data_IF_642659997470
#
_entry.id   IF_642659997470
#
_cell.length_a   1.000
_cell.length_b   1.000
_cell.length_c   1.000
_cell.angle_alpha   90.00
_cell.angle_beta   90.00
_cell.angle_gamma   90.00
#
_symmetry.space_group_name_H-M   'P 1'
#
loop_
_entity.id
_entity.type
_entity.pdbx_description
1 polymer ?
#
# COMPACT_ATOMS: atom_id res chain seq x y z
N UNK A 1 -9.34 -17.33 17.91
CA UNK A 1 -9.09 -16.85 16.37
C UNK A 1 -10.25 -15.79 16.35
N UNK A 2 -10.07 -14.54 16.11
CA UNK A 2 -10.98 -13.24 16.11
C UNK A 2 -11.23 -13.09 14.52
N UNK A 3 -12.62 -12.24 13.88
CA UNK A 3 -12.52 -11.66 12.75
C UNK A 3 -12.08 -10.15 13.15
N UNK A 4 -11.21 -9.93 11.90
CA UNK A 4 -10.32 -8.49 12.13
C UNK A 4 -11.36 -7.66 11.34
N UNK A 5 -12.38 -6.49 11.71
CA UNK A 5 -12.59 -5.78 11.26
C UNK A 5 -12.07 -4.15 10.71
N UNK A 6 -11.60 -4.43 9.52
CA UNK A 6 -10.96 -3.48 8.82
C UNK A 6 -10.76 -2.02 9.09
N UNK A 7 -12.25 -1.59 9.13
CA UNK A 7 -13.14 -0.21 9.63
C UNK A 7 -12.43 0.47 10.50
N UNK A 8 -12.45 -0.78 11.75
CA UNK A 8 -11.75 -0.82 13.29
C UNK A 8 -10.52 -0.58 13.08
N UNK A 9 -10.02 -0.74 12.69
CA UNK A 9 -8.04 -1.16 12.36
C UNK A 9 -7.88 0.53 11.83
N UNK A 10 -8.29 1.00 10.70
CA UNK A 10 -8.19 1.94 9.79
C UNK A 10 -8.41 3.49 10.83
N UNK A 11 -9.29 3.19 11.84
CA UNK A 11 -9.80 4.19 12.99
C UNK A 11 -8.38 4.32 13.90
N UNK A 12 -7.58 3.12 14.21
CA UNK A 12 -6.69 3.10 14.99
C UNK A 12 -5.50 4.03 14.74
N UNK A 13 -4.85 4.58 13.07
CA UNK A 13 -3.98 5.42 12.96
C UNK A 13 -4.57 6.58 12.23
N UNK A 14 -3.66 7.67 11.98
CA UNK A 14 -4.34 8.51 11.06
C UNK A 14 -3.10 9.22 10.16
N UNK A 15 -1.62 8.69 10.18
CA UNK A 15 -0.68 8.88 9.82
C UNK A 15 -0.43 8.20 8.25
N UNK A 16 -0.31 9.42 6.83
CA UNK A 16 -0.21 9.23 5.34
C UNK A 16 1.11 8.15 4.93
N UNK A 17 1.11 7.44 4.66
CA UNK A 17 1.78 6.77 3.98
C UNK A 17 2.89 6.12 4.72
N UNK A 18 2.03 5.59 5.83
CA UNK A 18 2.92 4.43 7.36
C UNK A 18 1.77 3.58 7.03
N UNK A 19 2.77 2.44 6.80
CA UNK A 19 1.65 1.19 7.03
C UNK A 19 1.30 0.41 8.27
N UNK A 20 0.81 -0.18 8.43
CA UNK A 20 0.42 -1.20 9.85
C UNK A 20 0.03 -2.35 9.76
N UNK A 21 0.59 -3.31 10.27
CA UNK A 21 0.40 -4.72 10.19
C UNK A 21 -1.04 -4.86 10.97
N UNK A 22 -1.94 -5.98 10.17
CA UNK A 22 -2.87 -6.49 11.18
C UNK A 22 -3.14 -7.85 10.67
N UNK A 23 -2.36 -8.35 9.67
CA UNK A 23 -2.35 -10.05 10.06
C UNK A 23 -0.75 -10.30 9.16
N UNK A 24 -0.52 -11.70 9.51
CA UNK A 24 0.19 -12.75 8.76
C UNK A 24 -0.26 -13.44 8.43
N UNK A 25 -0.39 -14.13 7.30
CA UNK A 25 -0.20 -15.24 6.67
C UNK A 25 0.73 -16.11 6.32
N UNK A 26 1.29 -17.05 6.86
CA UNK A 26 2.61 -17.74 6.54
C UNK A 26 3.79 -16.36 6.26
N UNK A 27 4.14 -16.63 5.29
CA UNK A 27 5.65 -15.49 5.17
C UNK A 27 4.83 -13.93 4.52
N UNK A 28 3.67 -14.04 4.49
CA UNK A 28 3.23 -13.26 4.12
C UNK A 28 2.81 -12.19 4.90
N UNK A 29 2.26 -10.45 4.64
CA UNK A 29 1.60 -9.49 5.54
C UNK A 29 0.54 -9.22 4.94
N UNK A 30 -0.30 -8.93 5.49
CA UNK A 30 -1.94 -8.10 5.41
C UNK A 30 -1.55 -6.49 5.87
N UNK A 31 -1.37 -5.71 5.85
CA UNK A 31 -0.83 -3.88 6.26
C UNK A 31 -1.91 -3.43 5.37
N UNK A 32 -2.08 -1.78 6.38
CA UNK A 32 -3.07 -0.76 6.19
C UNK A 32 -2.36 0.07 5.79
N UNK A 33 -2.86 1.21 4.97
CA UNK A 33 -2.38 2.47 4.65
C UNK A 33 -3.33 3.55 4.21
N UNK A 34 -2.55 4.72 4.80
CA UNK A 34 -3.38 5.59 3.93
C UNK A 34 -2.57 6.56 2.93
N UNK A 35 -3.09 7.29 1.76
CA UNK A 35 -1.95 7.32 0.88
C UNK A 35 -3.02 8.80 1.03
N UNK A 36 -2.11 9.95 0.40
CA UNK A 36 -2.44 11.15 0.08
C UNK A 36 -1.37 12.13 -0.91
N UNK A 37 -1.52 12.22 -2.05
CA UNK A 37 -1.19 13.07 -3.03
C UNK A 37 -0.14 11.94 -3.54
N UNK A 38 1.16 11.97 -4.01
CA UNK A 38 2.12 11.47 -5.07
C UNK A 38 3.23 10.50 -3.84
N UNK A 39 3.56 9.31 -3.90
CA UNK A 39 4.55 8.60 -3.33
C UNK A 39 5.69 9.08 -3.95
N UNK A 40 6.77 8.24 -4.07
CA UNK A 40 8.06 7.92 -4.80
C UNK A 40 7.56 6.51 -5.76
N UNK A 41 8.22 7.00 -6.80
CA UNK A 41 8.48 5.95 -7.81
C UNK A 41 9.39 4.71 -7.42
N UNK A 42 9.14 3.43 -7.44
CA UNK A 42 9.84 2.86 -6.77
C UNK A 42 9.56 1.68 -7.55
N UNK A 43 9.85 0.23 -7.26
CA UNK A 43 10.01 -1.24 -7.79
C UNK A 43 10.55 -2.03 -6.77
N UNK A 44 9.95 -3.69 -6.48
CA UNK A 44 10.57 -4.84 -6.20
C UNK A 44 11.20 -5.49 -6.79
N UNK A 45 12.29 -5.81 -6.99
CA UNK A 45 12.67 -7.16 -7.61
C UNK A 45 12.57 -8.03 -7.52
N UNK A 46 12.02 -8.72 -6.49
CA UNK A 46 12.01 -10.12 -5.98
C UNK A 46 10.76 -10.43 -6.04
N UNK A 47 9.94 -9.07 -5.41
CA UNK A 47 8.32 -9.81 -4.99
C UNK A 47 7.03 -8.74 -5.76
N UNK A 48 6.09 -9.82 -5.88
CA UNK A 48 4.54 -9.13 -6.15
C UNK A 48 4.15 -7.89 -5.22
N UNK A 49 3.41 -6.65 -5.53
CA UNK A 49 2.43 -6.28 -4.38
C UNK A 49 1.17 -5.87 -4.75
N UNK A 50 0.18 -6.11 -4.03
CA UNK A 50 -0.96 -6.58 -4.03
C UNK A 50 -1.70 -5.01 -3.38
N UNK A 51 -2.57 -4.00 -4.26
CA UNK A 51 -3.13 -3.00 -3.48
C UNK A 51 -4.92 -3.53 -3.50
N UNK A 52 -5.27 -3.56 -2.28
CA UNK A 52 -7.19 -3.10 -2.73
C UNK A 52 -7.27 -2.03 -2.05
N UNK A 53 -8.28 -1.34 -2.57
CA UNK A 53 -9.03 0.25 -2.50
C UNK A 53 -10.13 -0.22 -1.66
N UNK A 54 -9.97 0.54 0.04
CA UNK A 54 -10.92 0.18 0.33
C UNK A 54 -11.88 1.20 0.42
N UNK A 55 -11.22 2.27 0.38
CA UNK A 55 -11.84 3.69 0.02
C UNK A 55 -11.45 5.02 -0.66
N UNK A 56 -12.20 5.57 -1.59
CA UNK A 56 -11.54 6.76 -2.46
C UNK A 56 -11.20 6.17 -3.64
N UNK A 57 -10.07 6.70 -5.05
CA UNK A 57 -9.79 6.49 -6.23
C UNK A 57 -8.36 6.45 -6.08
N UNK A 58 -7.80 5.23 -5.94
CA UNK A 58 -5.88 4.97 -6.07
C UNK A 58 -5.82 5.26 -7.39
N UNK A 59 -4.85 6.23 -8.31
CA UNK A 59 -4.04 6.15 -9.36
C UNK A 59 -2.79 5.92 -9.46
N UNK A 60 -2.56 4.32 -10.18
CA UNK A 60 -1.42 3.78 -10.28
C UNK A 60 -0.84 4.33 -11.23
N UNK A 61 0.47 5.16 -11.15
CA UNK A 61 1.45 5.14 -12.50
C UNK A 61 2.31 3.80 -12.63
N UNK A 62 2.20 4.00 -13.85
CA UNK A 62 3.41 3.25 -14.46
C UNK A 62 4.34 4.23 -15.77
N UNK A 63 5.21 3.70 -16.00
CA UNK A 63 5.91 4.63 -17.05
C UNK A 63 5.46 5.22 -18.15
N UNK A 64 4.66 4.04 -18.84
CA UNK A 64 3.94 4.65 -19.79
C UNK A 64 2.55 4.88 -19.65
N UNK A 65 1.47 4.59 -18.77
CA UNK A 65 0.34 4.53 -18.82
C UNK A 65 0.30 4.78 -16.79
N UNK A 66 -1.10 5.23 -16.92
CA UNK A 66 -1.58 5.26 -15.02
C UNK A 66 -3.07 4.84 -14.93
N UNK A 67 -3.24 3.62 -14.50
CA UNK A 67 -4.45 2.39 -14.33
C UNK A 67 -5.35 3.19 -12.86
N UNK A 68 -6.13 3.23 -12.70
CA UNK A 68 -7.49 3.60 -12.22
C UNK A 68 -8.10 2.96 -11.58
N UNK A 69 -7.56 2.67 -9.89
CA UNK A 69 -8.33 1.65 -8.85
C UNK A 69 -9.31 2.37 -7.98
N UNK A 70 -10.51 1.65 -8.12
CA UNK A 70 -11.53 2.77 -7.47
C UNK A 70 -11.80 1.75 -6.15
N UNK A 71 -12.85 2.00 -5.49
CA UNK A 71 -13.47 1.40 -3.93
C UNK A 71 -13.83 -0.19 -4.35
N UNK A 72 -13.25 -1.49 -3.82
CA UNK A 72 -13.68 -2.74 -4.29
C UNK A 72 -12.87 -3.12 -4.99
N UNK A 73 -12.11 -2.33 -5.73
CA UNK A 73 -11.03 -3.26 -6.99
C UNK A 73 -9.87 -3.43 -6.29
N UNK A 74 -8.78 -4.39 -6.75
CA UNK A 74 -7.74 -4.92 -7.31
C UNK A 74 -6.60 -4.18 -8.01
N UNK A 75 -5.50 -3.96 -7.73
CA UNK A 75 -3.97 -4.25 -8.62
C UNK A 75 -2.91 -5.17 -7.87
N UNK A 76 -2.64 -5.84 -9.02
CA UNK A 76 -1.41 -6.49 -8.47
C UNK A 76 -0.13 -5.90 -8.79
N UNK A 77 0.99 -5.51 -8.36
CA UNK A 77 2.42 -5.07 -9.48
C UNK A 77 2.91 -6.06 -9.43
N UNK A 78 3.53 -6.17 -10.70
CA UNK A 78 4.43 -7.56 -10.69
C UNK A 78 5.62 -7.24 -10.11
N UNK A 79 6.54 -7.77 -9.82
CA UNK A 79 8.14 -7.94 -9.22
C UNK A 79 8.99 -7.28 -10.18
N UNK A 80 9.55 -6.10 -10.14
CA UNK A 80 10.36 -5.76 -11.48
C UNK A 80 9.80 -4.41 -11.94
N UNK A 81 8.15 -4.25 -12.14
CA UNK A 81 7.71 -2.96 -12.74
C UNK A 81 7.98 -1.60 -11.59
N UNK A 82 8.60 -0.97 -12.20
CA UNK A 82 8.33 0.35 -11.63
C UNK A 82 7.04 1.27 -11.66
N UNK A 83 6.70 1.82 -10.63
CA UNK A 83 5.12 2.53 -10.12
C UNK A 83 5.49 3.12 -8.94
N UNK A 84 4.36 4.29 -8.78
CA UNK A 84 4.07 5.33 -8.12
C UNK A 84 2.69 5.60 -7.73
N UNK A 85 1.85 5.18 -6.49
CA UNK A 85 0.97 5.51 -6.27
C UNK A 85 0.56 7.19 -6.10
N UNK A 86 -0.50 7.57 -6.49
CA UNK A 86 -1.28 8.52 -6.27
C UNK A 86 -2.44 9.10 -6.01
N UNK A 87 -2.79 10.14 -5.45
CA UNK A 87 -4.31 10.64 -5.00
C UNK A 87 -4.44 11.92 -5.97
N UNK A 88 -5.91 12.27 -6.04
CA UNK A 88 -5.95 13.32 -7.10
C UNK A 88 -6.68 14.50 -5.83
N UNK A 89 -6.69 15.54 -6.16
CA UNK A 89 -7.95 16.55 -5.27
C UNK A 89 -7.58 16.68 -3.80
N UNK A 90 -6.94 16.53 -3.20
CA UNK A 90 -6.31 16.05 -1.96
C UNK A 90 -6.80 15.30 -1.00
N UNK A 91 -7.36 13.95 -2.05
CA UNK A 91 -8.51 12.75 -1.74
C UNK A 91 -7.65 11.83 -0.60
N UNK A 92 -7.95 11.65 0.13
CA UNK A 92 -7.36 10.36 1.33
C UNK A 92 -7.88 9.40 0.62
N UNK A 93 -6.83 8.20 0.15
CA UNK A 93 -7.42 6.72 -0.23
C UNK A 93 -6.80 5.95 1.08
N UNK A 94 -7.77 5.01 1.20
CA UNK A 94 -7.40 4.13 2.43
C UNK A 94 -7.16 2.85 1.47
N UNK A 95 -5.97 1.29 1.51
CA UNK A 95 -5.95 0.70 1.07
C UNK A 95 -5.04 -0.39 1.80
N UNK A 96 -6.03 -1.61 1.83
CA UNK A 96 -5.03 -3.29 2.34
C UNK A 96 -3.86 -3.25 1.06
N UNK A 97 -2.58 -3.46 1.78
CA UNK A 97 -1.94 -4.24 0.75
C UNK A 97 -1.52 -5.71 1.32
N UNK A 98 -1.25 -6.82 0.47
CA UNK A 98 -0.54 -7.81 0.51
C UNK A 98 0.45 -8.08 -0.22
N UNK A 99 1.92 -8.33 0.51
CA UNK A 99 3.31 -8.51 0.72
C UNK A 99 3.59 -9.05 1.30
N UNK A 100 5.07 -9.77 0.69
CA UNK A 100 5.86 -10.79 1.40
C UNK A 100 6.47 -9.86 2.91
N UNK A 101 6.70 -10.49 4.01
CA UNK A 101 7.11 -9.85 5.05
C UNK A 101 8.52 -9.30 4.85
N UNK A 102 9.31 -9.17 3.94
CA UNK A 102 10.21 -9.24 3.62
C UNK A 102 10.13 -7.84 2.34
N UNK A 103 9.34 -7.73 2.14
CA UNK A 103 9.49 -6.41 1.51
C UNK A 103 9.68 -5.18 1.92
N UNK A 104 10.35 -4.28 1.39
CA UNK A 104 11.16 -2.82 1.99
C UNK A 104 10.35 -2.32 1.08
N UNK A 105 9.43 -0.93 1.88
CA UNK A 105 8.61 -0.02 1.44
C UNK A 105 8.60 0.74 -0.02
N UNK A 106 9.96 1.02 -0.04
CA UNK A 106 9.99 1.44 -1.55
C UNK A 106 10.96 0.98 -2.26
N UNK A 107 11.43 -0.49 -2.12
CA UNK A 107 12.34 -1.42 -2.71
C UNK A 107 13.54 -1.01 -2.27
N UNK A 108 14.35 -0.34 -3.28
CA UNK A 108 15.39 -0.33 -3.22
C UNK A 108 15.93 1.53 -2.69
N UNK A 109 15.13 2.09 -3.16
CA UNK A 109 14.99 3.85 -2.83
C UNK A 109 14.62 3.97 -1.45
N UNK A 110 15.88 5.21 -1.47
CA UNK A 110 15.59 5.87 -0.10
C UNK A 110 14.91 7.34 -0.30
N UNK A 111 14.01 7.26 0.26
CA UNK A 111 13.19 8.61 1.02
C UNK A 111 12.60 8.56 1.98
N UNK A 112 12.35 10.13 2.18
CA UNK A 112 12.49 10.72 3.63
C UNK A 112 10.84 10.13 4.16
N UNK A 113 9.94 9.20 3.07
CA UNK A 113 8.73 8.65 3.35
C UNK A 113 9.01 7.35 3.78
N UNK A 114 10.04 6.83 3.24
CA UNK A 114 10.30 5.19 3.57
C UNK A 114 10.45 4.93 4.90
N UNK A 115 9.34 4.02 5.20
CA UNK A 115 9.19 2.92 6.43
C UNK A 115 9.65 1.56 6.91
N UNK A 116 10.74 1.38 7.83
CA UNK A 116 11.40 0.36 7.81
C UNK A 116 10.06 -0.08 8.65
N UNK A 117 9.55 0.27 9.42
CA UNK A 117 9.02 -0.66 10.87
C UNK A 117 7.30 -0.32 10.46
N UNK A 118 6.75 -1.41 10.75
CA UNK A 118 4.97 -1.43 10.30
C UNK A 118 4.19 -1.69 11.69
N UNK A 119 3.64 -1.11 12.15
CA UNK A 119 3.31 -0.98 13.27
C UNK A 119 2.44 -2.46 13.31
N UNK A 120 1.89 -3.15 14.56
CA UNK A 120 1.07 -4.08 14.96
C UNK A 120 0.04 -3.80 15.40
N UNK A 121 -1.47 -3.62 14.48
CA UNK A 121 -2.32 -3.34 15.36
C UNK A 121 -4.05 -3.72 15.48
#
# INVERSE_FOLDING_TARGET
MNAINIKNKFSKFNKNWHPHQIAIVDNMQVILAKLKGEFVWHSHDDEDELFQVIKGTLYMQFRDRTEVVNEGEIIVIPKGVEHNPTTKNNEEVHVLLFEKLTTAHTGNVQHEKTQTEYPKI
#
